data_IF_954003029178
#
_entry.id   IF_954003029178
#
_cell.length_a   1.000
_cell.length_b   1.000
_cell.length_c   1.000
_cell.angle_alpha   90.00
_cell.angle_beta   90.00
_cell.angle_gamma   90.00
#
_symmetry.space_group_name_H-M   'P 1'
#
loop_
_entity.id
_entity.type
_entity.pdbx_description
1 polymer ?
#
# COMPACT_ATOMS: atom_id res chain seq x y z
N UNK A 1 -24.18 -60.04 -2.12
CA UNK A 1 -23.18 -58.57 -2.21
C UNK A 1 -23.85 -57.99 -3.52
N UNK A 2 -24.21 -56.32 -3.21
CA UNK A 2 -25.55 -55.95 -3.73
C UNK A 2 -24.87 -55.07 -4.83
N UNK A 3 -25.87 -54.71 -5.59
CA UNK A 3 -25.55 -53.51 -7.09
C UNK A 3 -25.38 -52.08 -6.43
N UNK A 4 -24.34 -51.58 -6.86
CA UNK A 4 -23.82 -50.66 -6.98
C UNK A 4 -24.64 -49.59 -7.37
N UNK A 5 -25.96 -48.91 -6.76
CA UNK A 5 -26.63 -47.87 -7.42
C UNK A 5 -25.97 -46.70 -7.82
N UNK A 6 -25.88 -46.00 -9.07
CA UNK A 6 -25.41 -44.89 -9.56
C UNK A 6 -26.49 -43.87 -9.50
N UNK A 7 -26.05 -42.90 -8.32
CA UNK A 7 -27.22 -41.92 -8.32
C UNK A 7 -26.36 -40.40 -9.43
N UNK A 8 -27.34 -40.43 -10.61
CA UNK A 8 -27.15 -39.88 -11.37
C UNK A 8 -27.95 -38.40 -10.68
N UNK A 9 -26.99 -36.97 -10.18
CA UNK A 9 -28.12 -35.76 -9.61
C UNK A 9 -27.82 -34.98 -11.25
N UNK A 10 -29.43 -35.01 -11.42
CA UNK A 10 -29.90 -34.09 -12.86
C UNK A 10 -30.22 -32.54 -11.79
N UNK A 11 -29.43 -31.72 -12.12
CA UNK A 11 -29.18 -30.17 -11.67
C UNK A 11 -30.08 -30.13 -12.66
N UNK A 12 -31.82 -29.62 -12.50
CA UNK A 12 -32.76 -29.30 -12.90
C UNK A 12 -32.84 -27.96 -13.12
N UNK A 13 -31.88 -27.10 -13.66
CA UNK A 13 -31.82 -25.51 -14.18
C UNK A 13 -33.26 -24.75 -14.62
N UNK A 14 -34.11 -24.84 -13.82
CA UNK A 14 -35.34 -24.07 -14.50
C UNK A 14 -34.88 -22.81 -14.46
N UNK A 15 -34.20 -22.72 -15.93
CA UNK A 15 -34.22 -21.12 -16.67
C UNK A 15 -35.62 -20.10 -16.03
N UNK A 16 -35.86 -19.19 -15.12
CA UNK A 16 -35.82 -17.90 -14.92
C UNK A 16 -36.45 -17.20 -16.49
N UNK A 17 -38.07 -17.02 -16.34
CA UNK A 17 -38.01 -15.98 -18.23
C UNK A 17 -37.59 -14.38 -17.26
N UNK A 18 -36.21 -14.07 -17.57
CA UNK A 18 -35.86 -13.15 -17.07
C UNK A 18 -36.63 -11.78 -18.38
N UNK A 19 -37.88 -11.29 -18.18
CA UNK A 19 -37.80 -10.33 -19.22
C UNK A 19 -37.25 -8.99 -19.53
N UNK A 20 -37.31 -8.83 -21.01
CA UNK A 20 -36.01 -7.89 -20.84
C UNK A 20 -36.21 -6.70 -21.07
N UNK A 21 -37.03 -6.07 -19.48
CA UNK A 21 -37.05 -5.03 -18.70
C UNK A 21 -36.22 -5.46 -17.68
N UNK A 22 -36.57 -6.65 -17.42
CA UNK A 22 -35.52 -7.16 -15.82
C UNK A 22 -33.51 -7.14 -16.47
N UNK A 23 -33.90 -7.82 -17.47
CA UNK A 23 -32.45 -8.09 -18.32
C UNK A 23 -32.13 -6.49 -18.65
N UNK A 24 -32.70 -5.54 -18.99
CA UNK A 24 -32.15 -4.01 -19.39
C UNK A 24 -31.54 -3.40 -17.95
N UNK A 25 -32.80 -3.25 -17.16
CA UNK A 25 -32.48 -2.88 -15.13
C UNK A 25 -31.64 -3.56 -14.60
N UNK A 26 -30.96 -4.53 -14.88
CA UNK A 26 -29.98 -5.49 -14.50
C UNK A 26 -28.71 -5.18 -14.75
N UNK A 27 -28.43 -4.47 -16.36
CA UNK A 27 -27.50 -4.26 -17.23
C UNK A 27 -27.27 -2.53 -16.82
N UNK A 28 -28.35 -1.80 -16.39
CA UNK A 28 -28.35 -0.41 -15.65
C UNK A 28 -27.73 -0.32 -14.53
N UNK A 29 -28.39 -0.98 -13.84
CA UNK A 29 -27.38 -0.95 -12.73
C UNK A 29 -25.85 -1.18 -12.37
N UNK A 30 -25.64 -2.31 -12.95
CA UNK A 30 -24.54 -2.95 -13.08
C UNK A 30 -23.22 -1.59 -13.89
N UNK A 31 -23.85 -1.28 -14.53
CA UNK A 31 -22.92 -0.34 -16.05
C UNK A 31 -23.36 1.09 -14.94
N UNK A 32 -23.84 1.58 -14.01
CA UNK A 32 -23.99 2.37 -12.91
C UNK A 32 -22.97 1.93 -12.05
N UNK A 33 -23.13 1.28 -11.23
CA UNK A 33 -22.17 0.87 -10.22
C UNK A 33 -20.28 0.38 -10.64
N UNK A 34 -20.17 0.14 -12.26
CA UNK A 34 -18.71 0.13 -12.26
C UNK A 34 -18.77 1.43 -12.88
N UNK A 35 -18.88 2.62 -13.22
CA UNK A 35 -18.46 4.03 -13.14
C UNK A 35 -18.02 4.90 -11.95
N UNK A 36 -18.71 3.98 -10.69
CA UNK A 36 -18.64 5.10 -9.64
C UNK A 36 -17.03 4.37 -8.86
N UNK A 37 -16.43 3.84 -9.39
CA UNK A 37 -15.02 3.43 -9.11
C UNK A 37 -14.02 4.81 -9.44
N UNK A 38 -13.86 5.15 -10.27
CA UNK A 38 -12.82 6.09 -11.01
C UNK A 38 -13.00 7.37 -10.61
N UNK A 39 -14.37 7.85 -9.62
CA UNK A 39 -14.51 9.32 -10.08
C UNK A 39 -15.43 9.92 -9.35
N UNK A 40 -15.36 9.67 -7.57
CA UNK A 40 -16.14 9.98 -6.40
C UNK A 40 -17.61 9.77 -6.24
N UNK A 41 -18.40 9.66 -7.23
CA UNK A 41 -19.64 9.77 -7.71
C UNK A 41 -20.18 8.12 -7.50
N UNK A 42 -20.59 8.13 -6.36
CA UNK A 42 -21.06 6.33 -6.34
C UNK A 42 -22.44 6.25 -6.09
N UNK A 43 -23.49 6.14 -7.54
CA UNK A 43 -24.93 6.42 -7.30
C UNK A 43 -25.93 5.57 -6.27
N UNK A 44 -24.90 4.64 -5.81
CA UNK A 44 -25.72 4.15 -4.44
C UNK A 44 -25.87 4.54 -3.44
N UNK A 45 -24.24 5.58 -2.69
CA UNK A 45 -23.95 5.95 -1.85
C UNK A 45 -25.09 7.44 -2.02
N UNK A 46 -25.11 8.12 -3.07
CA UNK A 46 -25.66 9.03 -3.33
C UNK A 46 -27.42 9.08 -3.06
N UNK A 47 -27.77 7.86 -2.99
CA UNK A 47 -29.23 7.42 -3.29
C UNK A 47 -29.33 7.00 -2.10
N UNK A 48 -28.47 6.85 -0.56
CA UNK A 48 -28.41 6.54 0.45
C UNK A 48 -28.54 7.27 1.41
N UNK A 49 -27.43 8.55 0.55
CA UNK A 49 -27.48 10.03 1.64
C UNK A 49 -28.70 10.93 1.67
N UNK A 50 -29.18 10.11 -0.12
CA UNK A 50 -30.44 11.15 -0.35
C UNK A 50 -31.78 10.72 0.52
N UNK A 51 -31.85 9.68 0.64
CA UNK A 51 -33.12 8.94 1.67
C UNK A 51 -32.69 9.01 3.31
N UNK A 52 -31.72 9.87 3.42
CA UNK A 52 -31.40 9.72 5.26
C UNK A 52 -30.42 8.51 5.99
N UNK A 53 -30.16 7.18 4.68
CA UNK A 53 -29.57 6.20 5.08
C UNK A 53 -28.57 5.80 5.13
N UNK A 54 -27.92 6.92 4.52
CA UNK A 54 -26.32 7.11 4.33
C UNK A 54 -25.71 7.51 5.43
N UNK A 55 -24.07 7.40 5.65
CA UNK A 55 -22.90 7.50 6.56
C UNK A 55 -23.47 9.14 7.05
N UNK A 56 -23.57 9.25 7.99
CA UNK A 56 -23.26 11.36 8.50
C UNK A 56 -22.13 11.29 8.41
N UNK A 57 -22.29 12.57 7.54
CA UNK A 57 -20.84 12.92 7.21
C UNK A 57 -20.58 13.90 8.06
N UNK A 58 -19.25 13.70 9.20
CA UNK A 58 -18.99 14.78 10.34
C UNK A 58 -18.67 15.81 9.48
N UNK A 59 -19.05 17.18 10.52
CA UNK A 59 -19.29 18.70 10.46
C UNK A 59 -17.22 18.43 10.19
N UNK A 60 -16.91 19.34 9.14
CA UNK A 60 -15.21 19.33 9.11
C UNK A 60 -15.12 20.89 10.02
N UNK A 61 -14.31 21.25 11.06
CA UNK A 61 -14.11 22.56 11.63
C UNK A 61 -13.95 23.28 10.80
N UNK A 62 -14.12 24.30 11.25
CA UNK A 62 -13.94 25.44 10.32
C UNK A 62 -12.70 25.70 10.44
N UNK A 63 -11.74 25.72 10.89
CA UNK A 63 -10.45 25.96 10.77
C UNK A 63 -9.67 25.51 9.52
N UNK A 64 -10.28 23.47 9.61
CA UNK A 64 -10.12 22.80 8.76
C UNK A 64 -10.42 23.17 7.19
N UNK A 65 -11.68 23.63 7.17
CA UNK A 65 -12.62 24.31 6.11
C UNK A 65 -11.75 25.55 5.42
N UNK A 66 -11.06 26.41 6.14
CA UNK A 66 -10.69 27.67 5.94
C UNK A 66 -9.41 27.48 5.54
N UNK A 67 -8.52 26.44 5.73
CA UNK A 67 -7.06 26.10 5.94
C UNK A 67 -6.89 25.59 4.29
N UNK A 68 -8.23 24.87 4.17
CA UNK A 68 -7.73 23.67 2.70
C UNK A 68 -7.64 24.76 1.33
N UNK A 69 -6.77 24.13 0.60
CA UNK A 69 -7.03 24.73 -0.65
C UNK A 69 -7.99 24.39 -1.31
N UNK A 70 -9.03 25.11 -2.29
CA UNK A 70 -9.99 24.70 -3.38
C UNK A 70 -9.54 23.52 -4.52
N UNK A 71 -7.88 24.08 -4.41
CA UNK A 71 -7.23 23.02 -5.81
C UNK A 71 -6.27 22.24 -4.99
N UNK A 72 -5.91 20.84 -5.18
CA UNK A 72 -4.51 20.17 -4.88
C UNK A 72 -3.91 19.73 -6.05
N UNK A 73 -2.75 21.07 -6.26
CA UNK A 73 -2.08 20.43 -7.09
C UNK A 73 -1.14 19.57 -6.67
N UNK A 74 -1.69 18.41 -6.48
CA UNK A 74 -0.85 17.02 -6.24
C UNK A 74 -0.13 16.87 -7.76
N UNK A 75 1.35 16.38 -7.85
CA UNK A 75 2.27 15.55 -8.82
C UNK A 75 1.84 14.26 -8.62
N UNK A 76 2.09 13.63 -9.90
CA UNK A 76 0.94 12.54 -10.03
C UNK A 76 2.29 11.19 -9.81
N UNK A 77 1.64 10.40 -8.86
CA UNK A 77 2.80 9.36 -8.88
C UNK A 77 3.59 8.25 -10.24
N UNK A 78 5.00 8.54 -10.31
CA UNK A 78 5.68 8.53 -11.42
C UNK A 78 5.67 9.59 -12.35
N UNK A 79 5.01 10.66 -12.21
CA UNK A 79 5.78 11.72 -12.89
C UNK A 79 6.85 12.33 -12.81
N UNK A 80 7.97 12.84 -13.69
CA UNK A 80 9.35 13.51 -13.07
C UNK A 80 8.81 14.79 -13.25
N UNK A 81 9.43 15.27 -12.18
CA UNK A 81 9.18 17.07 -12.58
C UNK A 81 9.83 17.45 -13.36
N UNK A 82 9.50 18.28 -14.55
CA UNK A 82 9.85 18.73 -15.62
C UNK A 82 11.22 20.29 -15.08
N UNK A 83 12.51 19.87 -15.22
CA UNK A 83 13.54 21.03 -15.06
C UNK A 83 14.52 20.67 -13.98
N UNK A 84 14.22 19.98 -13.49
CA UNK A 84 15.40 19.20 -12.63
C UNK A 84 16.76 19.41 -13.20
N UNK A 85 17.89 20.17 -12.81
CA UNK A 85 19.18 20.77 -13.25
C UNK A 85 19.47 19.45 -13.22
N UNK A 86 18.92 17.46 -12.31
CA UNK A 86 20.10 16.70 -11.95
C UNK A 86 18.97 15.47 -12.76
N UNK A 87 19.27 14.90 -14.17
CA UNK A 87 18.69 14.02 -14.54
C UNK A 87 18.26 12.27 -13.30
N UNK A 88 17.12 12.22 -13.79
CA UNK A 88 17.26 10.90 -12.98
C UNK A 88 18.38 9.60 -13.04
N UNK A 89 18.86 9.07 -12.05
CA UNK A 89 20.18 8.57 -12.15
C UNK A 89 19.67 6.97 -13.38
N UNK A 90 20.23 6.64 -14.58
CA UNK A 90 20.28 5.66 -15.37
C UNK A 90 19.83 4.06 -13.95
N UNK A 91 19.49 3.63 -14.88
CA UNK A 91 19.63 1.84 -14.35
C UNK A 91 20.81 1.40 -13.68
N UNK A 92 21.87 1.67 -14.87
CA UNK A 92 23.43 1.10 -14.88
C UNK A 92 23.96 2.13 -13.92
N UNK A 93 23.52 3.25 -13.84
CA UNK A 93 24.19 4.07 -12.93
C UNK A 93 24.04 3.81 -11.15
N UNK A 94 22.80 3.38 -11.21
CA UNK A 94 22.14 2.89 -9.58
C UNK A 94 22.82 1.92 -9.54
N UNK A 95 23.35 1.02 -10.14
CA UNK A 95 23.67 -0.57 -10.28
C UNK A 95 25.21 -0.08 -9.59
N UNK A 96 25.91 0.83 -10.42
CA UNK A 96 27.07 1.02 -10.20
C UNK A 96 27.35 1.79 -8.79
N UNK A 97 26.12 2.79 -8.21
CA UNK A 97 26.50 3.39 -6.92
C UNK A 97 26.21 1.97 -5.91
N UNK A 98 25.44 1.05 -6.62
CA UNK A 98 25.31 -0.15 -5.06
C UNK A 98 26.24 -0.81 -4.69
N UNK A 99 27.25 -0.75 -6.07
CA UNK A 99 28.67 -1.99 -6.02
C UNK A 99 29.74 -1.27 -5.49
N UNK A 100 29.45 0.44 -5.74
CA UNK A 100 30.07 0.84 -4.97
C UNK A 100 30.28 1.11 -3.18
N UNK A 101 28.97 1.49 -3.55
CA UNK A 101 28.45 1.34 -1.48
C UNK A 101 28.94 0.25 -0.79
N UNK A 102 28.89 -1.50 -1.36
CA UNK A 102 29.14 -2.44 -0.82
C UNK A 102 30.14 -3.03 -1.08
N UNK A 103 31.31 -2.16 -1.85
CA UNK A 103 32.63 -2.35 -1.79
C UNK A 103 33.33 -1.73 -0.53
N UNK A 104 32.77 -0.31 -0.08
CA UNK A 104 33.14 0.74 1.12
C UNK A 104 32.66 -0.49 2.04
N UNK A 105 31.53 -0.90 2.13
CA UNK A 105 31.01 -1.29 3.58
C UNK A 105 32.40 -2.53 3.46
N UNK A 106 32.38 -3.54 2.62
CA UNK A 106 33.93 -4.41 2.77
C UNK A 106 35.15 -3.37 3.66
N UNK A 107 35.29 -2.45 3.08
CA UNK A 107 36.33 -2.22 3.23
C UNK A 107 36.65 -1.55 4.54
N UNK A 108 35.39 -0.61 5.34
CA UNK A 108 35.42 -0.45 6.55
C UNK A 108 35.40 -1.51 7.23
N UNK A 109 34.96 -2.41 7.33
CA UNK A 109 34.28 -3.61 8.16
C UNK A 109 35.93 -4.34 8.20
N UNK A 110 36.46 -4.37 7.48
CA UNK A 110 38.17 -4.82 7.23
C UNK A 110 38.89 -4.52 8.39
N UNK A 111 38.66 -2.72 7.91
CA UNK A 111 39.79 -1.99 8.74
C UNK A 111 39.07 -1.91 10.43
N UNK A 112 37.71 -1.81 10.22
CA UNK A 112 37.17 -1.91 11.92
C UNK A 112 37.69 -3.76 12.51
N UNK A 113 37.67 -4.43 11.63
CA UNK A 113 38.48 -5.61 12.22
C UNK A 113 39.84 -5.52 12.49
N UNK A 114 40.51 -4.79 11.94
CA UNK A 114 42.24 -4.40 11.85
C UNK A 114 42.17 -3.99 13.02
N UNK A 115 41.46 -2.63 13.27
CA UNK A 115 41.39 -1.77 14.12
C UNK A 115 41.00 -2.30 15.98
N UNK A 116 40.19 -3.61 15.44
CA UNK A 116 39.64 -3.97 16.60
C UNK A 116 40.91 -5.09 17.50
N UNK A 117 41.84 -5.79 16.41
CA UNK A 117 43.12 -6.26 16.68
C UNK A 117 43.70 -5.83 17.19
N UNK A 118 44.29 -4.54 17.17
CA UNK A 118 44.93 -3.25 17.30
C UNK A 118 44.89 -2.90 18.83
N UNK A 119 43.19 -2.46 19.20
CA UNK A 119 43.10 -2.22 20.23
C UNK A 119 42.87 -2.73 21.34
N UNK A 120 42.85 -4.39 21.18
CA UNK A 120 42.49 -4.51 21.92
C UNK A 120 42.91 -4.88 23.51
N UNK A 121 43.20 -3.92 24.30
CA UNK A 121 43.91 -4.10 26.14
C UNK A 121 42.73 -4.89 26.81
N UNK A 122 43.23 -5.71 27.42
CA UNK A 122 42.73 -6.16 28.90
C UNK A 122 42.08 -5.38 29.53
N UNK A 123 41.17 -5.52 30.06
CA UNK A 123 40.43 -4.93 30.84
C UNK A 123 41.08 -4.61 32.31
N UNK A 124 41.28 -3.35 32.56
CA UNK A 124 41.78 -2.76 33.57
C UNK A 124 41.47 -3.87 34.90
N UNK A 125 42.82 -4.36 35.65
CA UNK A 125 42.66 -4.45 36.66
C UNK A 125 41.74 -3.94 38.24
N UNK A 126 40.82 -4.44 38.82
CA UNK A 126 39.66 -4.03 40.09
C UNK A 126 40.80 -2.85 40.80
N UNK A 127 40.53 -1.72 40.94
CA UNK A 127 41.49 -1.11 42.46
C UNK A 127 41.49 -2.00 43.57
N UNK A 128 42.39 -2.26 44.35
CA UNK A 128 42.04 -3.03 45.70
C UNK A 128 41.86 -2.14 46.85
N UNK A 129 40.26 -2.53 47.20
CA UNK A 129 39.49 -0.96 47.64
C UNK A 129 40.39 -1.84 49.60
N UNK A 130 40.64 -0.51 50.06
CA UNK A 130 40.92 -1.10 51.86
C UNK A 130 39.81 -1.35 52.39
N UNK A 131 40.70 -2.60 53.15
CA UNK A 131 39.16 -3.68 54.09
C UNK A 131 39.40 -2.88 54.97
N UNK A 132 38.14 -2.62 55.52
CA UNK A 132 38.13 -1.66 56.86
C UNK A 132 37.56 -2.51 58.17
N UNK A 133 38.52 -2.34 58.89
CA UNK A 133 39.39 -3.27 60.40
C UNK A 133 37.68 -3.49 61.04
#
# INVERSE_FOLDING_TARGET
MSPVLKLKMRFTTKALPVSRVAAAGLTVLLVANAAGCAEGSNPTRDLFAAVGAGPKVAQTPDFVASSRPEKLDFLPVGTSEPGRSTPARTADEVKAAEAELDALRAQNEAAGKAAAQLGGTPAPQPVPLPKTR
#
